data_IF_984956751495
#
_entry.id   IF_984956751495
#
_cell.length_a   1.000
_cell.length_b   1.000
_cell.length_c   1.000
_cell.angle_alpha   90.00
_cell.angle_beta   90.00
_cell.angle_gamma   90.00
#
_symmetry.space_group_name_H-M   'P 1'
#
loop_
_entity.id
_entity.type
_entity.pdbx_description
1 polymer ?
#
# COMPACT_ATOMS: atom_id res chain seq x y z
N UNK A 1 -69.39 9.31 19.36
CA UNK A 1 -68.31 9.11 18.94
C UNK A 1 -68.78 8.83 17.06
N UNK A 2 -68.10 9.12 16.20
CA UNK A 2 -68.52 9.34 14.96
C UNK A 2 -67.22 8.07 14.82
N UNK A 3 -67.76 7.08 13.60
CA UNK A 3 -66.92 5.72 13.06
C UNK A 3 -65.27 6.70 12.58
N UNK A 4 -65.11 7.88 12.39
CA UNK A 4 -63.70 8.65 11.98
C UNK A 4 -63.11 8.48 13.25
N UNK A 5 -63.92 9.13 14.59
CA UNK A 5 -63.33 9.64 15.97
C UNK A 5 -62.84 7.73 16.37
N UNK A 6 -63.42 6.89 16.31
CA UNK A 6 -63.06 5.19 16.39
C UNK A 6 -61.89 4.94 15.77
N UNK A 7 -61.88 5.18 14.42
CA UNK A 7 -60.63 4.95 13.62
C UNK A 7 -59.43 5.82 13.82
N UNK A 8 -59.59 6.81 14.19
CA UNK A 8 -58.75 7.88 14.31
C UNK A 8 -57.96 7.26 16.11
N UNK A 9 -58.89 7.01 16.93
CA UNK A 9 -58.44 6.42 18.61
C UNK A 9 -57.85 5.30 18.09
N UNK A 10 -58.04 4.06 17.48
CA UNK A 10 -57.32 2.84 17.10
C UNK A 10 -56.04 3.04 16.19
N UNK A 11 -55.87 3.78 15.31
CA UNK A 11 -54.52 4.37 14.60
C UNK A 11 -53.69 5.11 15.58
N UNK A 12 -54.28 5.81 16.46
CA UNK A 12 -52.88 6.30 17.68
C UNK A 12 -52.90 4.81 18.96
N UNK A 13 -53.58 3.96 19.20
CA UNK A 13 -53.41 3.24 19.85
C UNK A 13 -52.26 2.19 19.27
N UNK A 14 -52.73 1.78 18.25
CA UNK A 14 -51.93 0.98 17.42
C UNK A 14 -50.21 1.10 17.18
N UNK A 15 -50.58 2.58 16.81
CA UNK A 15 -49.05 3.58 17.11
C UNK A 15 -48.07 3.01 18.25
N UNK A 16 -49.14 3.40 19.05
CA UNK A 16 -48.09 3.44 20.84
C UNK A 16 -47.88 2.06 21.36
N UNK A 17 -48.52 0.74 20.39
CA UNK A 17 -48.34 -0.30 21.15
C UNK A 17 -46.92 -0.98 19.97
N UNK A 18 -46.63 -0.47 19.25
CA UNK A 18 -45.55 -0.82 17.72
C UNK A 18 -44.23 -0.14 18.72
N UNK A 19 -44.48 0.43 19.31
CA UNK A 19 -43.11 1.45 20.60
C UNK A 19 -43.12 0.35 21.93
N UNK A 20 -43.90 -0.37 22.57
CA UNK A 20 -43.76 -0.94 23.53
C UNK A 20 -43.58 -2.67 23.47
N UNK A 21 -42.82 -3.07 22.61
CA UNK A 21 -42.71 -4.66 22.02
C UNK A 21 -41.12 -4.35 23.04
N UNK A 22 -41.22 -5.61 24.17
CA UNK A 22 -40.35 -5.94 25.16
C UNK A 22 -39.17 -6.39 24.41
N UNK A 23 -37.95 -6.02 24.32
CA UNK A 23 -37.19 -6.45 23.65
C UNK A 23 -36.11 -6.15 22.87
N UNK A 24 -36.28 -4.61 22.38
CA UNK A 24 -35.43 -3.33 21.70
C UNK A 24 -34.72 -3.01 22.59
N UNK A 25 -33.39 -3.26 22.60
CA UNK A 25 -32.54 -2.87 23.27
C UNK A 25 -32.60 -1.10 23.52
N UNK A 26 -32.24 0.26 24.47
CA UNK A 26 -32.85 0.95 24.19
C UNK A 26 -32.09 1.53 22.91
N UNK A 27 -33.14 2.34 22.24
CA UNK A 27 -33.09 2.99 20.99
C UNK A 27 -31.52 3.98 20.94
N UNK A 28 -30.70 4.03 20.09
CA UNK A 28 -29.76 4.61 20.03
C UNK A 28 -30.05 6.42 20.10
N UNK A 29 -29.59 7.09 21.17
CA UNK A 29 -30.41 8.50 21.11
C UNK A 29 -30.55 9.06 19.94
N UNK A 30 -31.02 9.37 18.80
CA UNK A 30 -31.18 10.48 18.10
C UNK A 30 -30.22 11.06 18.02
N UNK A 31 -29.18 11.51 17.60
CA UNK A 31 -28.27 12.57 17.60
C UNK A 31 -28.80 13.69 16.67
N UNK A 32 -28.42 15.17 16.88
CA UNK A 32 -28.68 15.84 15.79
C UNK A 32 -27.63 15.69 14.56
N UNK A 33 -28.27 15.92 13.29
CA UNK A 33 -26.67 15.69 12.31
C UNK A 33 -25.77 16.65 12.21
N UNK A 34 -24.75 16.43 12.63
CA UNK A 34 -23.58 17.83 12.83
C UNK A 34 -23.14 17.74 11.38
N UNK A 35 -23.21 18.55 10.60
CA UNK A 35 -22.86 18.77 9.02
C UNK A 35 -21.00 18.81 9.54
N UNK A 36 -19.78 17.95 9.37
CA UNK A 36 -18.70 18.68 9.80
C UNK A 36 -17.89 19.94 8.81
N UNK A 37 -17.55 20.75 8.99
CA UNK A 37 -16.80 21.91 8.18
C UNK A 37 -15.09 21.41 7.84
N UNK A 38 -14.72 21.26 8.87
CA UNK A 38 -13.31 20.44 9.06
C UNK A 38 -13.40 19.30 8.74
N UNK A 39 -12.01 18.85 8.35
CA UNK A 39 -11.17 17.54 8.87
C UNK A 39 -11.48 16.89 10.07
N UNK A 40 -11.10 17.86 10.85
CA UNK A 40 -11.00 17.61 12.34
C UNK A 40 -12.35 17.37 13.19
N UNK A 41 -13.33 18.32 12.60
CA UNK A 41 -14.79 17.93 12.99
C UNK A 41 -15.22 16.26 12.88
N UNK A 42 -14.45 16.19 11.40
CA UNK A 42 -15.42 14.84 10.60
C UNK A 42 -14.51 13.54 11.63
N UNK A 43 -13.02 13.97 12.47
CA UNK A 43 -12.72 13.01 13.28
C UNK A 43 -13.14 12.43 14.68
N UNK A 44 -13.48 14.26 14.88
CA UNK A 44 -14.38 14.14 16.43
C UNK A 44 -15.37 13.46 16.60
N UNK A 45 -16.34 13.58 15.50
CA UNK A 45 -17.64 12.97 15.18
C UNK A 45 -17.47 11.56 15.49
N UNK A 46 -16.53 10.66 14.32
CA UNK A 46 -16.03 9.22 14.40
C UNK A 46 -15.55 8.75 15.34
N UNK A 47 -14.83 9.92 16.30
CA UNK A 47 -13.93 9.63 17.74
C UNK A 47 -15.54 9.55 18.83
N UNK A 48 -16.42 10.83 18.77
CA UNK A 48 -17.27 10.57 19.71
C UNK A 48 -17.98 9.35 19.56
N UNK A 49 -18.37 8.70 18.08
CA UNK A 49 -19.29 7.50 17.95
C UNK A 49 -18.24 6.49 18.00
N UNK A 50 -17.22 5.97 18.68
CA UNK A 50 -16.40 4.61 18.92
C UNK A 50 -16.59 4.87 20.57
N UNK A 51 -16.51 6.20 20.69
CA UNK A 51 -16.46 5.94 22.57
C UNK A 51 -17.58 6.02 23.14
N UNK A 52 -18.65 6.17 22.54
CA UNK A 52 -20.26 5.79 23.02
C UNK A 52 -20.00 4.42 23.39
N UNK A 53 -19.35 3.09 22.87
CA UNK A 53 -19.47 2.40 23.37
C UNK A 53 -18.09 1.65 23.63
N UNK A 54 -16.89 1.83 24.85
CA UNK A 54 -15.84 1.08 24.31
C UNK A 54 -15.26 0.06 24.47
N UNK A 55 -16.44 -0.27 25.18
CA UNK A 55 -16.65 -2.40 25.34
C UNK A 55 -16.54 -3.05 23.76
N UNK A 56 -17.22 -2.19 22.38
CA UNK A 56 -16.99 -2.67 21.01
C UNK A 56 -15.71 -2.98 20.67
N UNK A 57 -15.15 -3.78 20.24
CA UNK A 57 -14.04 -3.83 19.33
C UNK A 57 -14.41 -2.65 17.79
N UNK A 58 -13.36 -1.96 17.57
CA UNK A 58 -13.50 -1.44 16.10
C UNK A 58 -13.33 -2.38 15.27
N UNK A 59 -14.19 -2.36 14.51
CA UNK A 59 -14.02 -2.70 13.44
C UNK A 59 -13.20 -2.25 12.48
N UNK A 60 -12.13 -3.10 12.28
CA UNK A 60 -10.62 -2.87 11.54
C UNK A 60 -10.88 -3.42 9.99
N UNK A 61 -11.48 -2.88 9.13
CA UNK A 61 -11.10 -3.75 7.61
C UNK A 61 -10.21 -4.73 7.46
N UNK A 62 -10.49 -5.80 7.29
CA UNK A 62 -9.34 -7.00 6.70
C UNK A 62 -8.79 -6.41 5.39
N UNK A 63 -7.99 -6.39 4.49
CA UNK A 63 -7.49 -6.15 3.54
C UNK A 63 -8.62 -6.59 2.39
N UNK A 64 -8.76 -5.90 1.35
CA UNK A 64 -10.17 -6.03 0.68
C UNK A 64 -9.81 -7.50 -0.40
N UNK A 65 -10.59 -8.81 -0.21
CA UNK A 65 -10.57 -9.50 -0.95
C UNK A 65 -10.66 -9.40 -2.85
N UNK A 66 -9.36 -10.15 -3.45
CA UNK A 66 -9.20 -9.44 -4.89
C UNK A 66 -10.39 -10.62 -5.43
N UNK A 67 -11.21 -10.05 -5.97
CA UNK A 67 -12.14 -10.51 -6.75
C UNK A 67 -11.34 -12.01 -7.56
N UNK A 68 -12.23 -13.32 -6.85
CA UNK A 68 -11.30 -14.14 -8.21
C UNK A 68 -12.67 -14.92 -8.91
N UNK A 69 -12.38 -15.55 -9.98
CA UNK A 69 -13.70 -16.49 -10.44
C UNK A 69 -13.64 -17.55 -9.86
N UNK A 70 -15.23 -18.11 -9.77
CA UNK A 70 -15.24 -18.87 -9.29
C UNK A 70 -15.01 -20.22 -9.90
N UNK A 71 -14.76 -20.95 -9.28
CA UNK A 71 -14.43 -22.47 -9.56
C UNK A 71 -15.53 -23.06 -10.25
N UNK A 72 -15.49 -24.14 -10.98
CA UNK A 72 -16.44 -24.55 -11.72
C UNK A 72 -16.97 -25.59 -11.09
N UNK A 73 -18.36 -25.94 -11.22
CA UNK A 73 -18.94 -26.77 -10.82
C UNK A 73 -18.52 -28.20 -10.76
N UNK A 74 -18.17 -29.51 -9.91
CA UNK A 74 -17.55 -30.52 -10.23
C UNK A 74 -18.19 -31.69 -10.82
N UNK A 75 -19.84 -31.49 -10.55
CA UNK A 75 -20.71 -32.34 -11.28
C UNK A 75 -22.12 -31.37 -11.81
N UNK A 76 -22.30 -31.19 -12.94
CA UNK A 76 -23.35 -30.75 -13.86
C UNK A 76 -24.87 -32.29 -14.01
N UNK A 77 -25.68 -31.69 -12.90
CA UNK A 77 -27.19 -32.77 -12.75
C UNK A 77 -27.86 -32.68 -13.86
N UNK A 78 -28.07 -31.67 -14.74
CA UNK A 78 -29.08 -31.29 -15.58
C UNK A 78 -28.62 -31.56 -17.01
N UNK A 79 -27.57 -32.55 -17.44
CA UNK A 79 -27.09 -32.81 -18.18
C UNK A 79 -28.39 -33.39 -19.30
N UNK A 80 -29.08 -32.63 -20.43
CA UNK A 80 -29.75 -33.17 -21.30
C UNK A 80 -28.61 -34.31 -22.05
N UNK A 81 -29.22 -35.27 -22.97
CA UNK A 81 -28.75 -36.04 -24.03
C UNK A 81 -28.10 -35.63 -24.92
N UNK A 82 -26.99 -36.47 -25.17
CA UNK A 82 -26.42 -35.53 -26.39
C UNK A 82 -27.01 -35.37 -27.75
N UNK A 83 -27.76 -36.24 -28.36
CA UNK A 83 -28.54 -35.96 -29.49
C UNK A 83 -30.14 -35.24 -29.05
N UNK A 84 -30.24 -34.79 -28.16
CA UNK A 84 -31.28 -33.96 -27.56
C UNK A 84 -31.61 -32.34 -28.32
N UNK A 85 -32.75 -32.13 -28.95
CA UNK A 85 -32.51 -30.34 -29.61
C UNK A 85 -31.83 -29.63 -29.00
N UNK A 86 -32.43 -28.77 -29.07
CA UNK A 86 -31.84 -27.13 -28.58
C UNK A 86 -33.44 -26.79 -27.39
N UNK A 87 -33.24 -27.23 -26.80
CA UNK A 87 -34.20 -26.83 -25.30
C UNK A 87 -34.63 -25.00 -25.07
N UNK A 88 -35.30 -24.35 -24.42
CA UNK A 88 -35.82 -23.13 -24.43
C UNK A 88 -34.65 -22.51 -23.48
N UNK A 89 -33.78 -23.00 -22.64
CA UNK A 89 -33.31 -22.69 -21.51
C UNK A 89 -32.03 -22.62 -21.93
N UNK A 90 -31.39 -23.33 -23.45
CA UNK A 90 -30.43 -23.48 -24.00
C UNK A 90 -29.29 -22.15 -24.08
N UNK A 91 -30.44 -20.78 -24.67
CA UNK A 91 -29.95 -19.91 -24.93
C UNK A 91 -28.93 -19.14 -23.84
N UNK A 92 -29.85 -19.35 -22.32
CA UNK A 92 -29.74 -18.66 -21.27
C UNK A 92 -28.27 -19.49 -20.12
N UNK A 93 -28.65 -20.79 -20.75
CA UNK A 93 -26.97 -21.87 -20.14
C UNK A 93 -25.92 -21.21 -20.88
N UNK A 94 -26.24 -20.91 -22.11
CA UNK A 94 -24.82 -20.37 -22.99
C UNK A 94 -24.23 -19.11 -22.91
N UNK A 95 -25.42 -18.04 -22.64
CA UNK A 95 -25.40 -16.86 -22.13
C UNK A 95 -24.60 -16.50 -20.62
N UNK A 96 -24.62 -17.40 -20.25
CA UNK A 96 -24.07 -17.64 -17.75
C UNK A 96 -23.31 -18.07 -18.20
N UNK A 97 -22.49 -19.51 -19.40
CA UNK A 97 -21.14 -20.05 -19.66
C UNK A 97 -20.66 -19.21 -20.14
N UNK A 98 -20.97 -18.10 -20.94
CA UNK A 98 -20.01 -17.04 -22.11
C UNK A 98 -19.76 -16.08 -21.35
N UNK A 99 -20.53 -15.75 -20.18
CA UNK A 99 -20.18 -14.18 -19.55
C UNK A 99 -19.04 -14.87 -18.79
N UNK A 100 -19.58 -16.27 -17.53
CA UNK A 100 -18.42 -16.63 -16.90
C UNK A 100 -17.23 -17.17 -17.29
N UNK A 101 -16.99 -17.81 -18.54
CA UNK A 101 -15.50 -17.58 -18.84
C UNK A 101 -14.59 -16.70 -19.37
N UNK A 102 -15.66 -15.51 -20.20
CA UNK A 102 -14.92 -14.22 -20.52
C UNK A 102 -14.68 -13.60 -19.10
N UNK A 103 -15.00 -13.83 -18.05
CA UNK A 103 -14.78 -13.10 -16.69
C UNK A 103 -13.17 -13.98 -16.23
N UNK A 104 -13.83 -15.34 -16.70
CA UNK A 104 -11.98 -15.89 -16.56
C UNK A 104 -11.27 -15.77 -17.01
N UNK A 105 -11.57 -15.63 -18.57
CA UNK A 105 -10.28 -15.01 -19.38
C UNK A 105 -9.75 -13.71 -18.64
N UNK A 106 -10.22 -12.48 -18.71
CA UNK A 106 -10.03 -11.47 -18.46
C UNK A 106 -9.21 -11.27 -17.15
N UNK A 107 -9.58 -12.19 -16.44
CA UNK A 107 -9.19 -12.59 -15.13
C UNK A 107 -7.93 -12.46 -14.94
N UNK A 108 -7.67 -13.86 -15.37
CA UNK A 108 -6.27 -14.50 -16.01
C UNK A 108 -5.21 -13.56 -16.94
N UNK A 109 -5.51 -12.68 -17.81
CA UNK A 109 -5.04 -11.98 -18.63
C UNK A 109 -4.65 -10.87 -17.72
N UNK A 110 -5.33 -10.29 -16.75
CA UNK A 110 -4.79 -9.27 -16.27
C UNK A 110 -3.51 -9.44 -15.00
N UNK A 111 -4.42 -10.75 -14.54
CA UNK A 111 -3.19 -11.25 -13.32
C UNK A 111 -1.58 -11.47 -13.96
N UNK A 112 -1.75 -12.01 -15.30
CA UNK A 112 -0.41 -12.28 -16.44
C UNK A 112 0.01 -10.78 -16.51
N UNK A 113 -0.50 -9.91 -16.87
CA UNK A 113 0.20 -8.53 -16.93
C UNK A 113 0.64 -8.00 -15.77
N UNK A 114 0.06 -7.98 -14.64
CA UNK A 114 0.19 -7.35 -13.30
C UNK A 114 1.43 -7.90 -13.01
N UNK A 115 1.64 -9.51 -12.72
CA UNK A 115 2.45 -10.05 -12.49
C UNK A 115 3.85 -10.00 -12.97
N UNK A 116 3.15 -9.30 -14.76
CA UNK A 116 4.90 -9.44 -15.39
C UNK A 116 5.46 -8.01 -15.08
N UNK A 117 4.66 -6.80 -15.12
CA UNK A 117 4.64 -5.77 -14.82
C UNK A 117 5.56 -5.53 -13.06
N UNK A 118 4.95 -6.16 -12.49
CA UNK A 118 5.84 -6.58 -11.13
C UNK A 118 7.04 -7.18 -11.03
N UNK A 119 7.46 -7.89 -11.49
CA UNK A 119 8.37 -8.16 -11.71
C UNK A 119 9.63 -7.62 -12.29
N UNK A 120 8.99 -7.50 -13.40
CA UNK A 120 9.94 -5.97 -14.29
C UNK A 120 10.53 -4.91 -13.25
N UNK A 121 9.63 -4.14 -12.52
CA UNK A 121 9.64 -3.20 -11.75
C UNK A 121 10.64 -4.01 -10.32
N UNK A 122 10.81 -4.87 -9.85
CA UNK A 122 11.45 -5.68 -8.92
C UNK A 122 12.87 -5.59 -9.74
N UNK A 123 12.90 -6.16 -10.96
CA UNK A 123 14.29 -6.16 -11.18
C UNK A 123 14.93 -4.94 -11.79
N UNK A 124 14.30 -4.12 -12.36
CA UNK A 124 14.63 -2.49 -12.53
C UNK A 124 15.16 -1.86 -11.14
N UNK A 125 14.20 -2.04 -10.32
CA UNK A 125 14.75 -1.51 -8.73
C UNK A 125 15.90 -2.27 -8.17
N UNK A 126 16.37 -3.50 -8.32
CA UNK A 126 17.34 -4.35 -8.04
C UNK A 126 18.68 -4.03 -8.87
N UNK A 127 18.16 -3.83 -9.71
CA UNK A 127 20.14 -3.37 -11.18
C UNK A 127 19.79 -1.67 -10.69
N UNK A 128 18.54 -1.40 -10.10
CA UNK A 128 19.20 0.52 -9.79
C UNK A 128 19.95 0.79 -8.02
N UNK A 129 19.71 -0.84 -7.21
CA UNK A 129 20.79 -0.63 -6.31
C UNK A 129 21.48 -1.31 -6.34
N UNK A 130 21.77 -1.92 -7.12
CA UNK A 130 23.14 -3.04 -7.71
C UNK A 130 24.32 -1.35 -8.38
N UNK A 131 23.78 -0.91 -8.77
CA UNK A 131 24.10 0.54 -9.38
C UNK A 131 25.03 1.97 -8.99
N UNK A 132 23.58 1.87 -8.15
CA UNK A 132 24.03 2.25 -6.84
C UNK A 132 25.02 2.12 -5.84
N UNK A 133 25.32 0.88 -5.60
CA UNK A 133 26.18 0.22 -4.26
C UNK A 133 27.38 0.33 -5.25
N UNK A 134 27.59 -0.11 -6.93
CA UNK A 134 28.63 -0.34 -7.36
C UNK A 134 29.03 0.81 -7.41
N UNK A 135 28.65 2.16 -7.48
CA UNK A 135 29.15 3.43 -7.74
C UNK A 135 29.79 4.06 -6.23
N UNK A 136 29.20 3.41 -5.17
CA UNK A 136 29.26 3.94 -3.64
C UNK A 136 30.71 2.99 -3.32
N UNK A 137 30.74 1.72 -3.84
CA UNK A 137 31.65 1.09 -3.43
C UNK A 137 33.11 1.33 -4.08
N UNK A 138 33.09 1.98 -5.35
CA UNK A 138 33.97 2.10 -6.01
C UNK A 138 34.52 3.73 -5.50
N UNK A 139 34.06 4.62 -5.07
CA UNK A 139 34.20 5.74 -4.34
C UNK A 139 34.52 5.61 -2.98
N UNK A 140 34.26 4.50 -2.24
CA UNK A 140 34.39 4.36 -0.80
C UNK A 140 36.33 3.81 -0.88
N UNK A 141 36.45 2.85 -2.14
CA UNK A 141 37.75 2.18 -2.22
C UNK A 141 38.55 2.97 -2.12
N UNK A 142 38.26 3.94 -2.95
CA UNK A 142 39.02 5.27 -3.36
C UNK A 142 39.52 5.81 -2.74
N UNK A 143 38.51 6.14 -1.35
CA UNK A 143 38.78 7.14 -0.26
C UNK A 143 39.60 6.43 0.85
N UNK A 144 39.05 4.89 0.66
CA UNK A 144 40.00 4.11 1.69
C UNK A 144 41.19 4.02 1.53
N UNK A 145 41.41 3.48 0.20
CA UNK A 145 43.08 4.06 -0.22
C UNK A 145 43.71 5.30 0.29
N UNK A 146 42.84 6.54 0.29
CA UNK A 146 43.52 7.66 0.37
C UNK A 146 43.82 7.77 1.97
N UNK A 147 42.73 7.57 2.35
CA UNK A 147 43.09 7.25 4.33
C UNK A 147 44.09 6.32 4.42
N UNK A 148 44.70 5.34 3.93
CA UNK A 148 45.43 4.53 4.50
C UNK A 148 46.81 4.75 3.82
N UNK A 149 47.16 5.28 2.70
CA UNK A 149 48.21 6.31 2.04
C UNK A 149 48.94 7.61 3.54
N UNK A 150 47.75 8.13 3.97
CA UNK A 150 47.74 9.30 4.85
C UNK A 150 48.17 8.75 5.86
N UNK A 151 47.21 7.64 6.21
CA UNK A 151 47.83 7.06 7.98
C UNK A 151 49.04 6.58 7.96
N UNK A 152 49.89 5.96 6.66
CA UNK A 152 51.10 5.46 6.34
C UNK A 152 52.04 6.75 6.53
N UNK A 153 51.77 7.71 6.10
CA UNK A 153 52.78 8.94 6.26
C UNK A 153 52.99 9.53 7.25
N UNK A 154 51.65 9.73 8.20
CA UNK A 154 51.82 9.96 9.33
C UNK A 154 52.36 9.21 10.21
N UNK A 155 52.09 7.54 10.53
CA UNK A 155 52.67 6.97 11.33
C UNK A 155 54.83 7.00 10.59
N UNK A 156 55.17 6.75 9.17
CA UNK A 156 56.03 7.33 8.67
C UNK A 156 56.87 8.28 9.57
N UNK A 157 56.05 9.37 9.75
CA UNK A 157 56.85 11.06 10.10
C UNK A 157 56.54 10.45 11.40
N UNK A 158 55.56 10.19 12.45
CA UNK A 158 55.66 10.09 13.67
C UNK A 158 57.24 8.50 14.23
N UNK A 159 57.92 7.84 13.39
CA UNK A 159 58.63 7.24 13.54
C UNK A 159 59.92 7.73 13.10
N UNK A 160 60.01 8.86 12.50
CA UNK A 160 60.86 9.91 12.05
C UNK A 160 61.28 11.11 12.89
N UNK A 161 60.14 11.12 13.87
CA UNK A 161 60.10 12.47 14.82
C UNK A 161 60.54 11.32 15.89
N UNK A 162 60.70 10.53 16.26
CA UNK A 162 61.37 9.90 17.58
C UNK A 162 62.46 9.03 17.58
N UNK A 163 63.10 9.30 16.08
CA UNK A 163 64.40 9.15 15.62
C UNK A 163 65.20 9.98 15.72
N UNK A 164 64.74 11.40 15.05
CA UNK A 164 65.80 12.56 15.11
C UNK A 164 64.91 13.59 16.05
N UNK A 165 65.83 13.98 17.44
CA UNK A 165 66.19 14.87 18.26
C UNK A 165 67.07 15.86 17.73
N UNK A 166 67.48 15.88 16.85
CA UNK A 166 68.71 16.30 16.14
C UNK A 166 68.16 17.12 15.09
N UNK A 167 68.42 18.04 14.35
CA UNK A 167 68.63 18.93 13.44
C UNK A 167 67.62 18.77 12.28
N UNK A 168 66.99 19.71 11.85
CA UNK A 168 66.52 20.55 10.72
C UNK A 168 65.93 20.64 9.57
N UNK A 169 65.09 21.40 9.53
CA UNK A 169 64.59 22.32 8.92
C UNK A 169 64.77 21.39 6.99
N UNK A 170 63.62 20.78 6.52
CA UNK A 170 63.95 20.59 4.64
C UNK A 170 61.87 20.74 4.50
N UNK A 171 61.86 21.47 3.71
CA UNK A 171 60.52 21.61 3.00
C UNK A 171 60.33 20.33 1.92
N UNK A 172 59.14 19.89 1.99
CA UNK A 172 58.64 18.89 0.70
C UNK A 172 57.26 19.40 0.19
N UNK A 173 56.79 20.40 -0.20
CA UNK A 173 55.92 20.27 -1.07
C UNK A 173 55.69 19.02 -2.14
N UNK A 174 54.51 18.42 -1.86
CA UNK A 174 54.39 17.05 -2.23
C UNK A 174 53.18 17.56 -3.24
N UNK A 175 53.36 18.00 -4.67
CA UNK A 175 52.83 17.90 -5.54
C UNK A 175 51.63 16.80 -5.67
N UNK A 176 50.59 16.92 -5.51
CA UNK A 176 49.13 16.11 -5.56
C UNK A 176 48.43 16.05 -6.82
N UNK A 177 49.30 16.16 -7.95
CA UNK A 177 48.70 15.16 -9.58
C UNK A 177 48.27 14.16 -9.31
N UNK A 178 47.35 13.76 -8.60
CA UNK A 178 47.03 12.53 -8.90
C UNK A 178 45.50 12.92 -9.72
N UNK A 179 45.27 11.92 -10.80
CA UNK A 179 44.78 13.00 -12.29
C UNK A 179 42.78 12.74 -12.31
N UNK A 180 42.60 14.17 -12.43
CA UNK A 180 41.32 14.60 -12.57
C UNK A 180 40.54 13.06 -13.75
N UNK A 181 40.19 12.65 -13.06
CA UNK A 181 39.52 10.73 -13.91
C UNK A 181 38.00 11.33 -13.58
N UNK A 182 37.26 12.29 -14.22
CA UNK A 182 36.30 12.80 -14.89
C UNK A 182 35.07 12.34 -13.76
N UNK A 183 34.79 13.60 -13.23
CA UNK A 183 33.85 13.60 -12.19
C UNK A 183 32.69 13.30 -13.16
N UNK A 184 32.23 12.12 -13.71
CA UNK A 184 30.78 11.33 -13.71
C UNK A 184 29.87 12.07 -12.60
N UNK A 185 29.68 12.57 -12.24
CA UNK A 185 28.79 13.76 -11.34
C UNK A 185 27.92 14.27 -11.96
N UNK A 186 26.84 13.12 -12.27
CA UNK A 186 25.37 12.94 -13.38
C UNK A 186 24.99 14.36 -12.37
N UNK A 187 24.90 15.35 -13.06
CA UNK A 187 24.00 16.43 -11.50
C UNK A 187 23.04 15.73 -11.12
N UNK A 188 23.26 15.95 -9.34
CA UNK A 188 21.92 15.56 -8.92
C UNK A 188 20.41 15.65 -9.16
N UNK A 189 19.73 14.48 -9.55
CA UNK A 189 18.42 14.97 -10.40
C UNK A 189 17.64 15.69 -9.07
N UNK A 190 17.49 15.89 -8.08
CA UNK A 190 16.71 16.21 -7.45
C UNK A 190 16.97 17.93 -7.17
N UNK A 191 16.55 18.59 -7.57
CA UNK A 191 17.05 20.66 -7.63
C UNK A 191 15.84 20.63 -6.30
N UNK A 192 15.77 20.28 -5.50
CA UNK A 192 15.10 21.11 -4.63
C UNK A 192 14.45 22.52 -4.37
N UNK A 193 13.55 22.81 -5.39
CA UNK A 193 12.99 24.21 -5.36
C UNK A 193 12.52 24.62 -4.08
N UNK A 194 13.15 26.04 -3.96
CA UNK A 194 13.22 26.82 -2.72
C UNK A 194 11.83 27.21 -3.16
N UNK A 195 11.03 27.16 -2.16
CA UNK A 195 9.60 27.78 -1.73
C UNK A 195 9.75 29.12 -2.33
#
# INVERSE_FOLDING_TARGET
MTLVEYRNIRNMAAIKEKEKRPGKPPGKESQPLIIAKTPAEEQRLKLERLMRNPDKPAPIPERPKEWNPRAPPEFVRDVMGSSAGAGSGEFHVYRHLRRREYQRQDFLDKMTEKQKMDLEYIDKVAQNQQAADERTAKRKKKREKLKQKKNMAKKAKEEATKGQDLEKSSSSEADDQDGEAEDDAEAPSFIMGKR
#
